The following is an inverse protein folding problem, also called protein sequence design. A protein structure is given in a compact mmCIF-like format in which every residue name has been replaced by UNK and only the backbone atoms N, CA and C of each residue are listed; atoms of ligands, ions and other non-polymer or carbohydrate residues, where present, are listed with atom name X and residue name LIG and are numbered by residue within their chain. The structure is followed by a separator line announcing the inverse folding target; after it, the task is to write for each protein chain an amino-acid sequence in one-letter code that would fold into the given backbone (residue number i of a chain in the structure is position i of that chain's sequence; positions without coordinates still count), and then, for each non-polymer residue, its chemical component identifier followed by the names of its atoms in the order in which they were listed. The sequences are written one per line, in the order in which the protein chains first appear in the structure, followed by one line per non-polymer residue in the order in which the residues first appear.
data_IF_826574392810
#
_entry.id   IF_826574392810
#
_cell.length_a   1.000
_cell.length_b   1.000
_cell.length_c   1.000
_cell.angle_alpha   90.00
_cell.angle_beta   90.00
_cell.angle_gamma   90.00
#
_symmetry.space_group_name_H-M   'P 1'
#
loop_
_entity.id
_entity.type
_entity.pdbx_description
1 polymer ?
#
# COMPACT_ATOMS: atom_id res chain seq x y z
N UNK A 1 -7.40 40.28 -9.35
CA UNK A 1 -6.27 40.13 -8.27
C UNK A 1 -7.26 38.67 -7.44
N UNK A 2 -8.37 39.16 -7.05
CA UNK A 2 -8.66 37.62 -6.30
C UNK A 2 -9.34 36.13 -6.54
N UNK A 3 -9.26 36.53 -7.87
CA UNK A 3 -9.65 35.08 -8.55
C UNK A 3 -8.80 34.11 -8.96
N UNK A 4 -7.31 34.78 -8.91
CA UNK A 4 -6.21 34.00 -9.63
C UNK A 4 -5.85 33.23 -7.88
N UNK A 5 -5.91 34.00 -6.70
CA UNK A 5 -5.62 33.40 -5.57
C UNK A 5 -6.34 32.38 -5.12
N UNK A 6 -7.59 32.09 -5.61
CA UNK A 6 -8.79 31.25 -5.49
C UNK A 6 -8.43 30.00 -6.36
N UNK A 7 -7.98 30.18 -7.85
CA UNK A 7 -7.60 29.27 -8.22
C UNK A 7 -5.96 28.66 -7.72
N UNK A 8 -5.12 29.47 -7.77
CA UNK A 8 -4.22 28.55 -7.21
C UNK A 8 -4.13 28.01 -5.74
N UNK A 9 -5.31 28.43 -5.13
CA UNK A 9 -6.14 26.91 -3.95
C UNK A 9 -6.09 26.31 -4.69
N UNK A 10 -7.18 25.72 -6.02
CA UNK A 10 -7.35 24.87 -6.47
C UNK A 10 -6.38 23.62 -6.58
N UNK A 11 -5.54 24.35 -7.93
CA UNK A 11 -3.87 23.86 -7.95
C UNK A 11 -3.43 23.32 -7.18
N UNK A 12 -3.22 23.74 -5.88
CA UNK A 12 -2.70 22.78 -4.45
C UNK A 12 -3.36 21.93 -4.28
N UNK A 13 -4.20 22.01 -4.22
CA UNK A 13 -5.53 20.64 -3.90
C UNK A 13 -5.58 19.12 -4.76
N UNK A 14 -4.93 19.69 -6.23
CA UNK A 14 -4.25 18.54 -6.85
C UNK A 14 -3.70 17.73 -5.71
N UNK A 15 -4.16 17.20 -4.75
CA UNK A 15 -4.11 15.62 -4.18
C UNK A 15 -3.94 14.32 -5.38
N UNK A 16 -2.68 13.94 -5.46
CA UNK A 16 -2.49 12.51 -6.16
C UNK A 16 -3.54 11.44 -5.71
N UNK A 17 -4.29 10.91 -6.06
CA UNK A 17 -5.02 10.03 -6.14
C UNK A 17 -4.34 8.76 -4.99
N UNK A 18 -3.94 9.43 -3.65
CA UNK A 18 -3.11 8.12 -3.24
C UNK A 18 -4.45 7.70 -2.10
N UNK A 19 -4.75 6.42 -2.52
CA UNK A 19 -5.50 6.00 -1.56
C UNK A 19 -5.28 6.24 -0.27
N UNK A 20 -6.32 5.87 0.50
CA UNK A 20 -5.48 6.30 2.07
C UNK A 20 -4.63 5.11 3.03
N UNK A 21 -3.73 5.18 3.43
CA UNK A 21 -2.95 4.09 4.14
C UNK A 21 -4.06 2.92 4.77
N UNK A 22 -3.94 1.82 4.55
CA UNK A 22 -4.77 0.90 4.78
C UNK A 22 -4.62 0.33 6.76
N UNK A 23 -6.33 0.22 6.97
CA UNK A 23 -6.23 -0.10 8.78
C UNK A 23 -5.21 -0.38 9.10
N UNK A 24 -5.02 -1.40 8.76
CA UNK A 24 -4.13 -2.38 9.60
C UNK A 24 -2.21 -2.15 9.26
N UNK A 25 -2.38 -1.21 8.59
CA UNK A 25 -0.32 -0.97 8.42
C UNK A 25 -0.23 0.18 8.75
N UNK A 26 0.77 0.89 8.40
CA UNK A 26 1.77 2.03 9.09
C UNK A 26 2.06 2.26 7.33
N UNK A 27 1.92 3.37 6.94
CA UNK A 27 2.14 4.08 5.99
C UNK A 27 3.24 5.41 6.21
N UNK A 28 4.38 5.66 5.55
CA UNK A 28 5.83 6.38 5.75
C UNK A 28 6.68 6.70 4.60
N UNK A 29 6.98 7.35 3.42
CA UNK A 29 7.49 7.57 2.83
C UNK A 29 7.73 6.54 1.42
N UNK A 30 6.53 6.22 1.22
CA UNK A 30 5.72 5.48 0.48
C UNK A 30 6.24 3.85 0.44
N UNK A 31 6.84 4.15 2.02
CA UNK A 31 6.67 2.36 2.58
C UNK A 31 5.19 2.31 3.06
N UNK A 32 4.94 0.78 3.18
CA UNK A 32 3.66 0.19 3.81
C UNK A 32 4.16 -1.05 4.64
N UNK A 33 3.91 -0.52 5.92
CA UNK A 33 4.21 -1.52 6.79
C UNK A 33 2.99 -2.28 7.17
N UNK A 34 2.72 -3.62 6.88
CA UNK A 34 1.62 -4.55 7.25
C UNK A 34 1.96 -5.92 8.08
N UNK A 35 3.51 -5.69 8.11
CA UNK A 35 3.74 -6.77 9.33
C UNK A 35 3.66 -7.40 10.43
N UNK A 36 3.74 -8.41 10.52
CA UNK A 36 3.02 -8.83 12.23
C UNK A 36 1.48 -8.59 12.69
N UNK A 37 0.46 -8.25 11.55
CA UNK A 37 -0.38 -8.00 12.01
C UNK A 37 -1.39 -9.62 11.98
N UNK A 38 -0.77 -10.64 12.23
CA UNK A 38 -1.54 -11.69 12.08
C UNK A 38 -2.87 -11.84 10.26
N UNK A 39 -2.15 -11.44 9.55
CA UNK A 39 -3.09 -11.26 8.07
C UNK A 39 -3.11 -12.43 7.56
N UNK A 40 -4.71 -12.69 7.43
CA UNK A 40 -5.36 -13.69 6.31
C UNK A 40 -5.31 -13.00 4.58
N UNK A 41 -5.74 -14.12 3.96
CA UNK A 41 -6.32 -13.43 2.48
C UNK A 41 -7.33 -12.84 2.45
N UNK A 42 -8.21 -13.22 3.35
CA UNK A 42 -9.61 -12.04 3.67
C UNK A 42 -9.52 -10.83 3.99
N UNK A 43 -8.10 -10.26 5.20
CA UNK A 43 -8.09 -9.36 5.99
C UNK A 43 -6.96 -8.34 4.45
N UNK A 44 -5.97 -8.73 3.46
CA UNK A 44 -5.38 -7.96 2.96
C UNK A 44 -6.02 -6.59 2.36
N UNK A 45 -5.59 -5.54 2.54
CA UNK A 45 -5.73 -5.06 1.69
C UNK A 45 -6.00 -4.77 0.16
N UNK A 46 -7.27 -4.43 -0.21
CA UNK A 46 -7.68 -4.54 -1.85
C UNK A 46 -6.80 -3.14 -2.24
N UNK A 47 -6.37 -1.79 -1.45
CA UNK A 47 -5.93 -0.86 -2.26
C UNK A 47 -4.81 0.15 -1.01
N UNK A 48 -3.87 0.18 -2.07
CA UNK A 48 -2.14 1.22 -1.57
C UNK A 48 -2.45 2.69 -2.30
N UNK A 49 -1.52 3.30 -1.18
CA UNK A 49 -0.91 4.52 -1.66
C UNK A 49 -0.18 3.99 -2.93
N UNK A 50 -0.78 5.19 -4.05
CA UNK A 50 0.22 5.05 -5.32
C UNK A 50 1.94 5.29 -5.33
N UNK A 51 1.77 6.11 -4.50
CA UNK A 51 3.53 6.21 -4.58
C UNK A 51 3.84 5.03 -3.15
N UNK A 52 3.18 3.78 -3.41
CA UNK A 52 4.13 2.69 -2.74
C UNK A 52 5.34 2.20 -3.37
N UNK A 53 6.14 2.13 -3.08
CA UNK A 53 7.61 1.32 -3.16
C UNK A 53 8.13 0.78 -2.65
N UNK A 54 7.55 0.16 -1.18
CA UNK A 54 8.21 -1.01 -0.10
C UNK A 54 6.72 -1.40 0.07
N UNK A 55 6.61 -2.95 0.11
CA UNK A 55 5.08 -3.49 1.18
C UNK A 55 5.99 -4.37 1.72
N UNK A 56 5.75 -4.23 2.94
CA UNK A 56 6.39 -5.73 4.02
C UNK A 56 4.89 -6.48 4.58
N UNK A 57 4.78 -7.93 4.28
CA UNK A 57 3.94 -8.61 4.85
C UNK A 57 4.33 -9.65 5.34
N UNK A 58 5.65 -9.95 6.02
CA UNK A 58 6.27 -10.83 6.55
C UNK A 58 5.98 -10.82 7.95
N UNK A 59 6.12 -12.27 8.83
CA UNK A 59 5.36 -12.40 9.84
C UNK A 59 3.60 -12.63 10.04
N UNK A 60 3.12 -12.98 8.84
CA UNK A 60 1.56 -12.85 8.69
C UNK A 60 1.55 -14.54 8.55
N UNK A 61 -0.07 -14.80 8.44
CA UNK A 61 -0.71 -15.81 8.29
C UNK A 61 -1.15 -16.16 6.78
N UNK A 62 -0.37 -15.29 5.78
CA UNK A 62 -0.63 -15.61 4.31
C UNK A 62 -0.40 -17.09 3.67
N UNK A 63 -1.05 -17.36 3.56
CA UNK A 63 -1.03 -19.16 2.74
C UNK A 63 -1.16 -18.84 1.26
N UNK A 64 -1.30 -17.85 0.74
CA UNK A 64 -1.57 -17.67 -0.90
C UNK A 64 -1.52 -16.01 -0.75
N UNK A 65 -1.30 -15.27 -2.02
CA UNK A 65 -1.55 -13.64 -1.99
C UNK A 65 -2.43 -13.72 -3.24
N UNK A 66 -3.83 -13.12 -3.66
CA UNK A 66 -4.32 -13.08 -4.11
C UNK A 66 -3.69 -12.71 -6.07
N UNK A 67 -4.34 -13.55 -7.17
CA UNK A 67 -3.96 -12.99 -8.34
C UNK A 67 -3.70 -11.55 -8.85
N UNK A 68 -3.18 -10.83 -9.21
CA UNK A 68 -3.05 -9.34 -9.11
C UNK A 68 -3.02 -8.90 -7.86
N UNK A 69 -2.90 -8.81 -6.82
CA UNK A 69 -2.73 -7.87 -5.66
C UNK A 69 -1.78 -7.48 -5.99
N UNK A 70 -0.53 -7.50 -6.61
CA UNK A 70 0.63 -6.61 -6.62
C UNK A 70 0.18 -5.41 -7.52
N UNK A 71 -0.66 -6.01 -9.01
CA UNK A 71 -0.69 -5.07 -9.80
C UNK A 71 -0.96 -3.80 -9.77
N UNK A 72 -1.97 -3.33 -9.13
CA UNK A 72 -2.19 -1.95 -8.79
C UNK A 72 -0.54 -1.15 -8.36
N UNK A 73 -0.07 -1.78 -7.80
CA UNK A 73 0.96 -1.11 -7.07
C UNK A 73 2.26 -0.86 -8.11
N UNK A 74 1.72 -0.03 -9.33
CA UNK A 74 2.87 0.12 -10.26
C UNK A 74 4.06 0.58 -9.99
N UNK A 75 4.20 1.44 -8.44
CA UNK A 75 5.84 2.35 -8.14
C UNK A 75 6.45 1.63 -6.95
N UNK A 76 6.08 -0.21 -6.62
CA UNK A 76 6.42 -0.85 -6.10
C UNK A 76 7.82 -1.84 -6.87
N UNK A 77 8.55 -1.57 -5.80
CA UNK A 77 10.42 -1.37 -5.77
C UNK A 77 10.76 -3.15 -4.98
N UNK A 78 10.15 -3.38 -4.16
CA UNK A 78 10.22 -4.69 -3.22
C UNK A 78 9.24 -5.03 -2.09
N UNK A 79 9.13 -6.15 -1.90
CA UNK A 79 7.95 -6.81 -1.32
C UNK A 79 8.82 -7.72 -0.24
N UNK A 80 8.63 -7.97 0.49
CA UNK A 80 9.39 -8.13 1.75
C UNK A 80 7.90 -9.02 2.20
N UNK A 81 7.67 -10.60 2.41
CA UNK A 81 7.19 -11.99 2.42
C UNK A 81 7.75 -12.81 3.39
N UNK A 82 8.68 -12.49 4.30
CA UNK A 82 9.47 -13.61 5.03
C UNK A 82 8.71 -13.83 5.44
N UNK A 83 8.63 -15.31 5.96
CA UNK A 83 8.06 -16.33 7.52
C UNK A 83 6.34 -15.98 7.33
N UNK A 84 5.95 -15.99 6.34
CA UNK A 84 4.62 -15.89 5.92
C UNK A 84 4.17 -17.36 5.16
N UNK A 85 3.31 -18.49 5.29
CA UNK A 85 3.31 -19.45 4.68
C UNK A 85 3.04 -19.94 3.55
N UNK A 86 3.34 -18.49 2.77
CA UNK A 86 3.69 -18.58 1.07
C UNK A 86 5.20 -18.94 0.82
N UNK A 87 6.45 -18.61 1.65
CA UNK A 87 7.53 -18.66 1.29
C UNK A 87 8.02 -20.28 1.59
N UNK A 88 7.04 -21.50 2.10
CA UNK A 88 7.18 -22.98 2.21
C UNK A 88 6.60 -23.22 1.15
N UNK A 89 6.24 -22.82 0.00
CA UNK A 89 5.08 -22.91 -1.10
C UNK A 89 5.11 -22.36 -2.58
N UNK A 90 6.62 -21.81 -2.92
CA UNK A 90 7.35 -21.44 -3.68
C UNK A 90 8.73 -22.10 -4.20
#
# INVERSE_FOLDING_TARGET
MKGLLLLCLLLLIGGQRSSACPHLCSCHGGKVDCSSRFLTVSLLPTSFPGGTTELHLHNNQLTTLPNGFLDDLISLRSTLLKDTGLDKRM
#
